data_IF_771408746646
#
_entry.id   IF_771408746646
#
_cell.length_a   1.000
_cell.length_b   1.000
_cell.length_c   1.000
_cell.angle_alpha   90.00
_cell.angle_beta   90.00
_cell.angle_gamma   90.00
#
_symmetry.space_group_name_H-M   'P 1'
#
loop_
_entity.id
_entity.type
_entity.pdbx_description
1 polymer ?
#
# COMPACT_ATOMS: atom_id res chain seq x y z
N UNK A 1 47.15 53.10 32.07
CA UNK A 1 47.58 51.40 32.41
C UNK A 1 45.99 50.92 32.32
N UNK A 2 46.08 50.74 30.78
CA UNK A 2 44.69 49.97 30.48
C UNK A 2 44.60 48.01 30.60
N UNK A 3 43.76 47.53 30.94
CA UNK A 3 43.51 45.97 31.02
C UNK A 3 41.98 45.90 30.93
N UNK A 4 41.67 45.57 29.32
CA UNK A 4 40.85 44.52 28.66
C UNK A 4 40.65 43.66 28.99
N UNK A 5 39.51 42.78 29.74
CA UNK A 5 39.39 41.55 29.57
C UNK A 5 39.18 41.03 28.53
N UNK A 6 39.30 40.30 27.93
CA UNK A 6 38.87 39.55 26.61
C UNK A 6 37.88 38.39 27.11
N UNK A 7 36.70 38.35 26.42
CA UNK A 7 35.49 37.34 26.58
C UNK A 7 35.74 36.62 25.59
N UNK A 8 35.93 35.40 26.19
CA UNK A 8 36.05 34.54 25.17
C UNK A 8 34.36 33.85 25.00
N UNK A 9 34.10 33.82 24.02
CA UNK A 9 32.55 33.13 23.52
C UNK A 9 32.55 31.97 23.05
N UNK A 10 32.54 30.87 23.83
CA UNK A 10 31.74 29.74 23.61
C UNK A 10 30.76 29.14 22.56
N UNK A 11 30.72 29.00 21.16
CA UNK A 11 29.74 28.30 20.61
C UNK A 11 29.72 27.14 20.72
N UNK A 12 28.38 27.01 21.24
CA UNK A 12 27.95 25.49 21.42
C UNK A 12 27.11 24.70 19.46
N UNK A 13 28.42 24.52 19.12
CA UNK A 13 27.69 23.61 17.97
C UNK A 13 26.76 22.38 18.06
N UNK A 14 25.47 22.66 17.49
CA UNK A 14 24.24 21.69 17.88
C UNK A 14 24.41 21.07 16.74
N UNK A 15 25.34 19.38 16.84
CA UNK A 15 25.64 18.14 16.18
C UNK A 15 23.79 18.04 15.29
N UNK A 16 23.52 18.66 14.80
CA UNK A 16 22.05 17.86 13.70
C UNK A 16 22.76 16.70 13.24
N UNK A 17 22.61 15.67 14.26
CA UNK A 17 22.79 14.05 13.76
C UNK A 17 21.61 14.07 12.15
N UNK A 18 22.70 14.00 11.47
CA UNK A 18 22.15 13.39 9.89
C UNK A 18 21.63 11.60 10.29
N UNK A 19 20.39 11.76 9.87
CA UNK A 19 19.53 10.39 9.64
C UNK A 19 20.69 9.40 8.72
N UNK A 20 21.22 8.22 9.38
CA UNK A 20 21.25 7.32 8.28
C UNK A 20 21.16 6.55 7.16
N UNK A 21 22.01 7.40 5.66
CA UNK A 21 21.39 6.80 4.84
C UNK A 21 20.85 5.21 4.22
N UNK A 22 20.47 4.46 5.26
CA UNK A 22 20.80 2.87 5.38
C UNK A 22 19.31 2.44 5.22
N UNK A 23 18.56 3.84 5.26
CA UNK A 23 17.57 3.30 5.46
C UNK A 23 16.21 3.33 4.37
N UNK A 24 17.00 3.48 3.02
CA UNK A 24 15.90 3.94 1.53
C UNK A 24 15.59 2.20 1.25
N UNK A 25 14.14 2.46 0.88
CA UNK A 25 13.61 1.06 0.69
C UNK A 25 14.26 0.51 -1.02
N UNK A 26 14.39 -0.60 -1.39
CA UNK A 26 14.93 -1.06 -2.43
C UNK A 26 13.42 -0.37 -3.66
N UNK A 27 13.92 -0.23 -4.67
CA UNK A 27 12.73 -0.44 -5.95
C UNK A 27 12.25 -1.39 -5.83
N UNK A 28 10.87 -1.72 -5.90
CA UNK A 28 9.90 -3.36 -6.29
C UNK A 28 9.85 -4.07 -5.07
N UNK A 29 10.12 -3.26 -3.46
CA UNK A 29 9.94 -3.51 -2.25
C UNK A 29 8.86 -3.57 -2.18
N UNK A 30 7.72 -4.98 -1.83
CA UNK A 30 6.27 -4.78 -1.73
C UNK A 30 5.87 -4.70 -0.24
N UNK A 31 5.34 -3.85 0.15
CA UNK A 31 4.26 -3.73 1.63
C UNK A 31 2.96 -3.49 1.49
N UNK A 32 2.55 -4.68 2.06
CA UNK A 32 1.19 -5.63 2.03
C UNK A 32 0.33 -4.72 3.14
N UNK A 33 -0.52 -3.67 3.11
CA UNK A 33 -0.70 -2.71 4.13
C UNK A 33 -2.76 -3.33 4.30
N UNK A 34 -3.37 -2.56 5.90
CA UNK A 34 -4.51 -2.44 5.86
C UNK A 34 -4.67 -1.12 6.18
N UNK A 35 -5.54 -0.37 6.11
CA UNK A 35 -5.96 0.73 6.19
C UNK A 35 -6.69 0.90 7.65
N UNK A 36 -6.54 1.69 8.45
CA UNK A 36 -6.91 1.70 10.04
C UNK A 36 -8.13 2.71 10.27
N UNK A 37 -8.27 3.59 9.12
CA UNK A 37 -9.38 4.51 9.41
C UNK A 37 -10.30 4.23 7.57
N UNK A 38 -11.28 5.03 7.80
CA UNK A 38 -12.22 5.10 6.63
C UNK A 38 -12.00 6.60 6.23
N UNK A 39 -11.34 6.40 5.06
CA UNK A 39 -11.33 8.35 3.83
C UNK A 39 -12.09 8.00 2.92
N UNK A 40 -13.54 9.22 3.12
CA UNK A 40 -14.21 9.44 1.63
C UNK A 40 -13.90 10.98 1.27
N UNK A 41 -14.14 10.86 -0.29
CA UNK A 41 -13.64 11.84 -1.21
C UNK A 41 -14.72 12.73 -1.02
N UNK A 42 -16.26 12.65 -0.14
CA UNK A 42 -17.03 14.26 0.34
C UNK A 42 -16.67 15.10 1.34
N UNK A 43 -15.91 13.89 2.25
CA UNK A 43 -15.97 14.18 3.55
C UNK A 43 -14.08 15.13 3.93
N UNK A 44 -12.78 14.14 2.86
CA UNK A 44 -11.47 14.52 3.09
C UNK A 44 -11.43 15.84 2.50
N UNK A 45 -10.17 16.64 3.16
CA UNK A 45 -9.58 18.10 2.98
C UNK A 45 -8.48 17.64 2.43
N UNK A 46 -7.61 18.53 1.79
CA UNK A 46 -6.20 18.51 1.37
C UNK A 46 -5.47 18.34 2.84
N UNK A 47 -4.81 17.33 3.11
CA UNK A 47 -3.22 17.07 4.43
C UNK A 47 -4.23 15.97 5.56
N UNK A 48 -5.25 15.34 4.89
CA UNK A 48 -5.77 14.68 5.81
C UNK A 48 -5.14 13.41 6.06
N UNK A 49 -5.03 13.20 7.47
CA UNK A 49 -4.50 11.82 7.04
C UNK A 49 -4.49 10.58 6.68
N UNK A 50 -3.76 9.59 5.66
CA UNK A 50 -3.92 8.28 5.43
C UNK A 50 -3.17 7.63 6.46
N UNK A 51 -3.99 6.71 6.98
CA UNK A 51 -3.25 5.68 8.23
C UNK A 51 -3.86 3.91 7.71
N UNK A 52 -2.07 3.73 7.72
CA UNK A 52 -2.24 2.06 7.34
C UNK A 52 -1.05 1.37 8.33
N UNK A 53 -0.95 0.41 8.15
CA UNK A 53 -0.43 -0.41 8.65
C UNK A 53 0.29 -1.71 7.97
N UNK A 54 1.29 -2.01 8.18
CA UNK A 54 2.19 -3.63 6.95
C UNK A 54 1.65 -4.97 8.00
N UNK A 55 0.91 -5.78 6.99
CA UNK A 55 -0.17 -6.69 7.16
C UNK A 55 0.86 -7.89 7.51
N UNK A 56 2.05 -8.17 7.03
CA UNK A 56 3.05 -8.62 6.99
C UNK A 56 4.37 -8.33 7.16
N UNK A 57 5.24 -9.45 7.75
CA UNK A 57 6.91 -8.64 8.16
C UNK A 57 7.40 -8.62 6.51
N UNK A 58 8.19 -7.44 6.06
CA UNK A 58 8.98 -6.98 5.14
C UNK A 58 9.88 -6.97 4.86
N UNK A 59 10.74 -8.03 4.26
CA UNK A 59 12.36 -8.38 3.96
C UNK A 59 12.68 -7.11 2.93
N UNK A 60 14.10 -6.81 3.38
CA UNK A 60 14.51 -5.15 2.76
C UNK A 60 15.64 -5.70 2.54
N UNK A 61 16.29 -5.43 0.95
CA UNK A 61 17.65 -5.41 0.96
C UNK A 61 18.90 -5.86 1.62
N UNK A 62 18.88 -5.11 2.50
CA UNK A 62 19.81 -5.13 3.16
C UNK A 62 19.77 -6.12 4.35
N UNK A 63 18.67 -6.85 4.48
CA UNK A 63 18.64 -7.90 4.97
C UNK A 63 17.81 -7.13 6.26
N UNK A 64 17.59 -6.32 6.57
CA UNK A 64 16.56 -6.12 7.88
C UNK A 64 15.10 -6.18 7.44
N UNK A 65 14.79 -6.25 8.67
CA UNK A 65 12.88 -7.34 8.62
C UNK A 65 12.21 -6.06 9.19
N UNK A 66 11.22 -5.33 8.02
CA UNK A 66 10.38 -4.19 8.80
C UNK A 66 8.92 -5.14 9.19
N UNK A 67 8.62 -5.30 10.81
CA UNK A 67 7.99 -5.91 11.13
C UNK A 67 6.46 -5.88 10.54
N UNK A 68 5.25 -7.05 10.90
CA UNK A 68 4.14 -6.45 10.87
C UNK A 68 3.46 -5.70 11.42
N UNK A 69 2.46 -4.91 11.44
CA UNK A 69 2.13 -3.97 11.84
C UNK A 69 2.51 -2.34 12.15
N UNK A 70 4.16 -2.12 11.47
CA UNK A 70 4.46 -1.42 11.42
C UNK A 70 3.46 -0.12 10.36
N UNK A 71 3.61 0.84 11.54
CA UNK A 71 3.03 2.31 10.91
C UNK A 71 3.05 2.64 8.88
N UNK A 72 2.00 2.99 8.21
CA UNK A 72 2.19 3.75 7.36
C UNK A 72 1.37 4.83 7.38
N UNK A 73 2.11 5.88 7.02
CA UNK A 73 1.73 7.03 7.00
C UNK A 73 1.40 7.83 5.64
N UNK A 74 0.49 9.04 5.56
CA UNK A 74 0.27 9.86 4.09
C UNK A 74 -0.42 10.97 4.53
N UNK A 75 -1.48 11.07 3.36
CA UNK A 75 -2.07 12.13 3.51
C UNK A 75 -2.83 12.36 2.05
N UNK A 76 -4.12 13.13 2.33
CA UNK A 76 -4.85 13.59 1.12
C UNK A 76 -4.48 14.86 0.42
N UNK A 77 -4.39 14.53 -0.94
CA UNK A 77 -3.79 15.49 -1.77
C UNK A 77 -5.08 16.10 -2.81
N UNK A 78 -6.33 15.33 -2.79
CA UNK A 78 -7.64 16.27 -3.44
C UNK A 78 -8.95 15.10 -2.76
N UNK A 79 -9.89 15.95 -2.44
CA UNK A 79 -11.08 15.57 -1.96
C UNK A 79 -12.17 15.95 -2.50
N UNK A 80 -13.40 15.38 -3.86
CA UNK A 80 -14.24 15.80 -5.10
C UNK A 80 -15.47 15.01 -4.52
N UNK A 81 -16.42 15.31 -3.74
CA UNK A 81 -17.43 14.21 -3.66
C UNK A 81 -18.24 14.27 -5.07
N UNK A 82 -18.95 13.56 -5.20
CA UNK A 82 -20.17 13.42 -6.19
C UNK A 82 -20.98 14.18 -5.74
N UNK A 83 -21.35 14.25 -6.89
CA UNK A 83 -22.49 15.36 -6.93
C UNK A 83 -23.59 15.04 -8.31
N UNK A 84 -24.92 14.57 -8.28
CA UNK A 84 -25.69 14.34 -9.05
C UNK A 84 -26.03 15.59 -9.85
N UNK A 85 -25.90 15.30 -11.03
CA UNK A 85 -25.90 16.87 -12.22
C UNK A 85 -27.12 16.02 -13.06
N UNK A 86 -28.25 16.66 -13.05
CA UNK A 86 -29.39 16.44 -14.11
C UNK A 86 -29.31 16.66 -15.58
N UNK A 87 -28.45 17.66 -15.62
CA UNK A 87 -28.27 18.22 -17.27
C UNK A 87 -26.85 18.39 -17.16
N UNK A 88 -25.76 17.55 -17.37
CA UNK A 88 -26.73 16.14 -18.23
C UNK A 88 -26.55 15.26 -17.48
N UNK A 89 -27.48 14.29 -17.45
CA UNK A 89 -28.18 12.96 -16.88
C UNK A 89 -27.04 11.94 -17.55
N UNK A 90 -26.74 12.13 -18.44
CA UNK A 90 -25.71 11.19 -19.03
C UNK A 90 -24.46 11.01 -19.15
N UNK A 91 -24.08 12.17 -18.57
CA UNK A 91 -22.17 12.10 -18.30
C UNK A 91 -22.55 13.13 -17.02
N UNK A 92 -22.27 12.58 -15.92
CA UNK A 92 -22.09 12.80 -14.44
C UNK A 92 -20.65 13.19 -13.90
N UNK A 93 -20.66 14.64 -13.35
CA UNK A 93 -19.50 14.75 -12.97
C UNK A 93 -18.48 13.58 -12.48
N UNK A 94 -17.00 13.65 -12.44
CA UNK A 94 -16.11 13.06 -12.07
C UNK A 94 -16.07 13.48 -10.21
N UNK A 95 -16.27 12.42 -9.09
CA UNK A 95 -16.14 12.62 -8.11
C UNK A 95 -14.54 12.05 -7.91
N UNK A 96 -13.63 12.49 -6.89
CA UNK A 96 -12.56 11.80 -7.12
C UNK A 96 -11.76 12.12 -5.27
N UNK A 97 -10.66 10.77 -5.41
CA UNK A 97 -9.81 10.64 -4.08
C UNK A 97 -8.35 11.02 -4.46
N UNK A 98 -8.08 11.66 -4.87
CA UNK A 98 -6.30 11.69 -4.33
C UNK A 98 -5.77 11.84 -3.10
N UNK A 99 -4.65 11.18 -3.21
CA UNK A 99 -3.67 10.67 -1.73
C UNK A 99 -2.72 9.88 -2.10
N UNK A 100 -1.40 10.15 -0.98
CA UNK A 100 -0.29 10.13 -0.81
C UNK A 100 0.61 9.23 0.32
N UNK A 101 1.48 8.24 0.42
CA UNK A 101 1.95 7.41 1.28
C UNK A 101 3.17 8.24 1.54
N UNK A 102 3.41 8.52 2.51
CA UNK A 102 4.90 9.53 2.54
C UNK A 102 5.89 8.97 3.73
N UNK A 103 5.61 7.81 4.23
CA UNK A 103 6.54 7.49 5.44
C UNK A 103 5.94 6.05 6.01
N UNK A 104 6.96 4.91 5.68
CA UNK A 104 7.20 3.90 6.85
C UNK A 104 7.30 3.90 8.08
N UNK A 105 6.74 3.81 9.11
CA UNK A 105 7.65 4.09 10.62
C UNK A 105 7.83 2.90 11.11
N UNK A 106 9.23 2.25 11.28
CA UNK A 106 10.07 1.40 11.74
C UNK A 106 10.85 1.88 13.06
N UNK A 107 10.41 1.07 13.91
CA UNK A 107 10.87 1.63 15.68
C UNK A 107 11.09 3.00 15.93
N UNK A 108 9.79 3.67 15.34
CA UNK A 108 10.03 5.63 15.62
C UNK A 108 10.96 6.48 14.97
N UNK A 109 11.32 5.47 13.80
CA UNK A 109 11.56 6.43 12.69
C UNK A 109 11.00 6.24 11.16
N UNK A 110 11.33 7.43 10.99
CA UNK A 110 10.28 7.20 9.60
C UNK A 110 11.16 7.28 8.31
N UNK A 111 10.88 6.39 7.65
CA UNK A 111 11.47 6.09 6.45
C UNK A 111 10.70 6.38 5.06
N UNK A 112 11.10 7.24 4.40
CA UNK A 112 10.40 7.74 3.20
C UNK A 112 10.13 7.01 2.32
N UNK A 113 8.61 7.16 2.13
CA UNK A 113 7.96 6.40 0.90
C UNK A 113 7.96 6.85 -0.85
N UNK A 114 8.71 5.92 -1.88
CA UNK A 114 8.19 6.88 -3.57
C UNK A 114 7.08 5.52 -3.45
N UNK A 115 5.93 5.06 -3.76
CA UNK A 115 5.48 4.07 -3.66
C UNK A 115 4.28 3.77 -4.91
N UNK A 116 3.83 3.50 -5.55
CA UNK A 116 3.01 2.72 -6.23
C UNK A 116 1.72 1.97 -5.81
N UNK A 117 0.52 2.18 -5.65
CA UNK A 117 -0.22 0.93 -5.30
C UNK A 117 -0.51 -0.12 -6.36
N UNK A 118 -0.38 -1.26 -6.42
CA UNK A 118 -0.28 -2.42 -6.99
C UNK A 118 -1.27 -2.50 -7.48
N UNK A 119 -1.90 -3.25 -6.34
CA UNK A 119 -3.17 -3.66 -5.77
C UNK A 119 -4.11 -2.74 -4.65
N UNK A 120 -5.56 -3.11 -4.73
CA UNK A 120 -6.06 -2.57 -3.81
C UNK A 120 -7.38 -3.10 -3.62
N UNK A 121 -7.84 -3.86 -2.01
CA UNK A 121 -9.06 -5.12 -2.35
C UNK A 121 -10.11 -4.07 -1.03
N UNK A 122 -11.33 -3.79 -1.58
CA UNK A 122 -12.14 -3.72 0.06
C UNK A 122 -12.08 -4.18 1.11
N UNK A 123 -13.08 -4.34 2.06
CA UNK A 123 -13.02 -4.75 3.46
C UNK A 123 -13.74 -6.03 3.23
N UNK A 124 -14.64 -6.59 2.04
CA UNK A 124 -15.35 -7.38 2.40
C UNK A 124 -14.42 -8.79 1.25
N UNK A 125 -14.00 -7.92 0.16
CA UNK A 125 -12.54 -9.18 -0.71
C UNK A 125 -12.01 -9.41 0.19
N UNK A 126 -11.27 -8.59 0.80
CA UNK A 126 -9.93 -9.15 1.51
C UNK A 126 -10.54 -9.94 2.93
N UNK A 127 -11.49 -9.93 3.41
CA UNK A 127 -11.84 -10.73 4.62
C UNK A 127 -12.23 -12.09 3.99
N UNK A 128 -13.04 -12.33 2.41
CA UNK A 128 -13.23 -13.39 1.80
C UNK A 128 -11.89 -14.55 1.34
N UNK A 129 -11.01 -13.40 1.30
CA UNK A 129 -9.60 -13.71 0.96
C UNK A 129 -8.83 -14.53 2.15
N UNK A 130 -9.13 -14.01 3.54
CA UNK A 130 -8.58 -14.66 4.37
C UNK A 130 -9.45 -16.74 5.09
N UNK A 131 -10.94 -16.15 4.22
CA UNK A 131 -11.65 -17.19 4.73
C UNK A 131 -11.20 -18.40 3.80
N UNK A 132 -12.34 -19.75 4.95
CA UNK A 132 -12.02 -20.62 3.71
C UNK A 132 -12.98 -20.94 3.23
N UNK A 133 -13.16 -21.46 2.12
CA UNK A 133 -14.72 -22.02 1.33
C UNK A 133 -15.66 -22.86 1.96
N UNK A 134 -15.43 -23.71 2.93
CA UNK A 134 -15.87 -24.63 3.96
C UNK A 134 -15.45 -24.57 5.52
N UNK A 135 -16.93 -24.95 6.39
CA UNK A 135 -16.44 -25.27 7.87
C UNK A 135 -16.15 -26.74 7.47
N UNK A 136 -16.19 -27.69 6.15
CA UNK A 136 -15.70 -28.70 5.93
C UNK A 136 -14.20 -28.96 5.23
N UNK A 137 -13.66 -27.89 4.90
CA UNK A 137 -12.36 -28.08 4.27
C UNK A 137 -11.55 -28.25 5.19
N UNK A 138 -11.19 -29.88 5.49
CA UNK A 138 -9.71 -29.83 6.62
C UNK A 138 -8.28 -29.57 6.23
N UNK A 139 -8.42 -28.58 4.81
CA UNK A 139 -7.24 -28.25 4.44
C UNK A 139 -7.23 -26.74 4.71
N UNK A 140 -8.14 -26.27 5.01
CA UNK A 140 -8.36 -25.00 5.27
C UNK A 140 -8.04 -23.88 3.75
N UNK A 141 -8.61 -24.01 2.64
CA UNK A 141 -7.80 -23.75 1.69
C UNK A 141 -8.93 -22.19 1.22
N UNK A 142 -7.43 -20.80 1.01
CA UNK A 142 -8.30 -19.47 0.78
C UNK A 142 -7.99 -19.38 -0.16
N UNK A 143 -8.56 -18.28 -1.18
CA UNK A 143 -8.35 -17.45 -1.96
C UNK A 143 -7.81 -16.33 -1.76
N UNK A 144 -6.49 -15.60 -1.91
CA UNK A 144 -6.29 -15.16 -2.04
C UNK A 144 -6.49 -13.80 -3.20
N UNK A 145 -6.19 -12.21 -3.27
CA UNK A 145 -7.07 -11.29 -3.73
C UNK A 145 -6.35 -11.27 -4.89
N UNK A 146 -6.89 -11.65 -6.07
CA UNK A 146 -6.11 -11.92 -7.41
C UNK A 146 -6.84 -13.85 -7.80
N UNK A 147 -6.87 -14.35 -6.83
CA UNK A 147 -7.33 -16.08 -7.17
C UNK A 147 -6.25 -16.97 -6.69
N UNK A 148 -5.48 -16.48 -6.60
CA UNK A 148 -3.92 -18.02 -6.16
C UNK A 148 -4.55 -18.28 -4.87
N UNK A 149 -4.00 -20.00 -4.44
CA UNK A 149 -4.68 -20.49 -3.32
C UNK A 149 -3.63 -21.05 -2.39
N UNK A 150 -4.40 -20.42 -1.31
CA UNK A 150 -3.21 -20.75 -0.52
C UNK A 150 -3.95 -22.42 0.69
N UNK A 151 -3.23 -23.38 0.66
CA UNK A 151 -3.85 -24.15 1.62
C UNK A 151 -3.01 -24.36 2.95
N UNK A 152 -3.58 -24.91 4.03
CA UNK A 152 -3.01 -24.00 5.43
C UNK A 152 -1.70 -25.40 5.27
N UNK A 153 -2.29 -26.81 4.94
CA UNK A 153 -1.22 -27.76 4.81
C UNK A 153 0.34 -27.49 4.43
N UNK A 154 0.18 -27.15 3.59
CA UNK A 154 1.01 -26.73 2.14
C UNK A 154 2.14 -25.17 2.41
N UNK A 155 3.20 -25.52 1.46
CA UNK A 155 4.10 -24.03 1.41
C UNK A 155 3.57 -23.55 0.13
N UNK A 156 3.08 -24.41 -0.41
CA UNK A 156 3.47 -23.95 -2.11
C UNK A 156 2.26 -23.00 -1.63
N UNK A 157 2.03 -21.83 -2.87
CA UNK A 157 0.78 -21.38 -3.30
C UNK A 157 0.78 -21.87 -4.67
N UNK A 158 -0.98 -21.63 -5.08
CA UNK A 158 -1.12 -22.09 -6.67
C UNK A 158 -1.86 -21.19 -7.11
N UNK A 159 -1.30 -21.01 -8.09
CA UNK A 159 -2.30 -20.45 -9.39
C UNK A 159 -3.70 -20.88 -9.35
N UNK A 160 -4.66 -20.37 -10.19
CA UNK A 160 -5.50 -20.92 -10.56
C UNK A 160 -5.79 -22.54 -11.50
N UNK A 161 -4.56 -22.07 -12.65
CA UNK A 161 -4.01 -23.36 -12.96
C UNK A 161 -3.22 -24.34 -12.65
N UNK A 162 -2.50 -24.54 -11.43
CA UNK A 162 -2.47 -25.23 -10.48
C UNK A 162 -1.03 -24.86 -10.12
N UNK A 163 -0.27 -24.29 -11.03
CA UNK A 163 1.10 -23.93 -11.27
C UNK A 163 1.36 -22.81 -9.39
N UNK A 164 2.76 -23.26 -9.27
CA UNK A 164 3.31 -22.81 -7.93
C UNK A 164 3.79 -21.43 -8.29
N UNK A 165 3.32 -20.63 -7.66
CA UNK A 165 3.59 -18.88 -7.76
C UNK A 165 4.13 -18.47 -6.86
N UNK A 166 4.02 -19.16 -5.88
CA UNK A 166 3.95 -18.01 -4.28
C UNK A 166 4.58 -19.10 -3.73
N UNK A 167 5.28 -18.95 -2.07
CA UNK A 167 5.34 -20.21 -0.94
C UNK A 167 4.89 -19.20 0.57
N UNK A 168 4.43 -19.90 1.22
CA UNK A 168 3.93 -19.62 2.53
C UNK A 168 5.18 -19.83 3.43
N UNK A 169 5.68 -18.74 4.15
CA UNK A 169 6.75 -18.92 5.00
C UNK A 169 6.10 -18.61 6.57
N UNK A 170 6.64 -18.57 7.65
CA UNK A 170 6.44 -18.63 8.62
C UNK A 170 5.90 -16.98 9.18
N UNK A 171 5.82 -16.06 8.53
CA UNK A 171 5.61 -14.75 8.96
C UNK A 171 4.28 -14.52 7.60
N UNK A 172 4.51 -15.21 7.03
CA UNK A 172 3.37 -15.10 5.94
C UNK A 172 3.52 -15.76 4.29
N UNK A 173 2.99 -14.80 3.07
CA UNK A 173 3.10 -15.10 1.57
C UNK A 173 4.46 -14.48 1.16
N UNK A 174 5.12 -15.37 0.66
CA UNK A 174 6.23 -14.50 -0.48
C UNK A 174 6.19 -15.26 -1.32
N UNK A 175 6.29 -14.26 -2.99
CA UNK A 175 6.04 -14.63 -4.23
C UNK A 175 7.19 -13.77 -4.98
N UNK A 176 7.79 -14.08 -5.93
CA UNK A 176 7.78 -13.59 -7.60
C UNK A 176 6.90 -12.92 -7.82
N UNK A 177 6.48 -11.47 -7.95
CA UNK A 177 5.47 -10.74 -8.84
C UNK A 177 5.48 -11.04 -10.70
N UNK A 178 4.22 -11.17 -10.21
CA UNK A 178 3.83 -11.70 -12.03
C UNK A 178 3.18 -10.77 -12.47
N UNK A 179 4.19 -10.27 -13.80
CA UNK A 179 3.39 -8.87 -15.09
C UNK A 179 1.57 -9.43 -14.99
N UNK A 180 1.14 -8.00 -14.92
CA UNK A 180 -0.62 -8.36 -14.87
C UNK A 180 -1.04 -7.36 -15.61
N UNK A 181 -1.93 -6.66 -16.48
CA UNK A 181 -2.83 -5.62 -16.74
C UNK A 181 -4.02 -5.65 -15.60
N UNK A 182 -4.62 -6.61 -15.12
CA UNK A 182 -5.51 -6.26 -14.49
C UNK A 182 -6.68 -5.03 -14.61
N UNK A 183 -6.72 -4.02 -13.90
CA UNK A 183 -7.73 -2.99 -13.76
C UNK A 183 -6.59 -1.78 -13.30
N UNK A 184 -5.49 -2.30 -13.42
CA UNK A 184 -4.35 -1.01 -13.23
C UNK A 184 -4.32 0.04 -13.96
N UNK A 185 -4.13 1.76 -14.17
CA UNK A 185 -3.83 2.38 -14.79
C UNK A 185 -3.15 1.79 -15.68
N UNK A 186 -2.11 1.16 -15.80
CA UNK A 186 -0.71 1.18 -16.63
C UNK A 186 -0.39 -0.61 -16.15
N UNK A 187 -1.23 -1.62 -15.93
CA UNK A 187 -0.94 -2.34 -15.82
C UNK A 187 0.14 -2.69 -14.68
N UNK A 188 0.41 -3.72 -13.95
CA UNK A 188 1.56 -4.19 -13.95
C UNK A 188 2.47 -4.88 -13.46
N UNK A 189 3.97 -4.39 -13.41
CA UNK A 189 5.50 -5.77 -13.73
C UNK A 189 5.21 -6.54 -12.83
N UNK A 190 6.52 -7.47 -13.20
CA UNK A 190 7.00 -8.49 -12.60
C UNK A 190 8.32 -8.20 -12.05
N UNK A 191 8.64 -9.33 -10.58
CA UNK A 191 9.76 -9.11 -9.79
C UNK A 191 11.04 -9.77 -9.90
N UNK A 192 11.93 -9.95 -9.96
CA UNK A 192 13.42 -10.66 -10.19
C UNK A 192 13.34 -11.20 -8.52
N UNK A 193 12.55 -10.34 -7.36
CA UNK A 193 13.13 -10.47 -6.39
C UNK A 193 11.84 -11.37 -5.63
N UNK A 194 11.82 -12.14 -4.62
CA UNK A 194 11.10 -12.55 -3.57
C UNK A 194 10.38 -11.29 -3.15
N UNK A 195 9.27 -10.91 -3.09
CA UNK A 195 8.34 -10.10 -2.54
C UNK A 195 7.45 -10.35 -1.31
N UNK A 196 6.92 -9.42 -0.03
CA UNK A 196 5.82 -9.49 0.55
C UNK A 196 4.25 -9.81 0.15
N UNK A 197 3.63 -10.58 -0.15
CA UNK A 197 2.05 -10.63 -1.12
C UNK A 197 0.68 -10.75 -0.01
N UNK A 198 1.21 -10.94 1.19
CA UNK A 198 -0.07 -11.23 2.65
C UNK A 198 -1.29 -12.08 1.79
N UNK A 199 -2.17 -11.05 1.77
CA UNK A 199 -3.25 -11.77 0.84
C UNK A 199 -3.39 -11.43 -0.32
N UNK A 200 -2.66 -11.16 -0.94
CA UNK A 200 -2.72 -10.97 -2.49
C UNK A 200 -1.93 -11.89 -3.58
N UNK A 201 -2.25 -12.12 -4.38
CA UNK A 201 -1.89 -12.77 -5.30
C UNK A 201 -0.64 -12.58 -6.33
N UNK A 202 0.37 -13.12 -6.41
CA UNK A 202 1.20 -12.47 -7.24
C UNK A 202 0.99 -12.10 -8.27
N UNK A 203 -0.44 -11.97 -8.62
CA UNK A 203 -0.97 -11.24 -10.39
C UNK A 203 -1.37 -10.44 -9.85
N UNK A 204 -1.92 -10.01 -8.89
CA UNK A 204 -2.88 -9.33 -8.56
C UNK A 204 -2.44 -7.80 -8.96
N UNK A 205 -3.23 -6.82 -9.24
CA UNK A 205 -3.39 -5.92 -10.02
C UNK A 205 -4.26 -4.75 -10.44
N UNK A 206 -4.52 -4.11 -9.55
CA UNK A 206 -5.50 -2.63 -9.73
C UNK A 206 -6.85 -2.97 -8.55
N UNK A 207 -8.28 -2.34 -8.47
CA UNK A 207 -8.78 -2.36 -7.79
C UNK A 207 -9.65 -3.92 -7.67
N UNK A 208 -10.15 -3.91 -5.97
CA UNK A 208 -10.88 -5.33 -6.01
C UNK A 208 -12.00 -5.04 -5.30
N UNK A 209 -13.21 -4.98 -5.77
CA UNK A 209 -14.73 -4.97 -4.46
C UNK A 209 -14.72 -3.76 -4.86
N UNK A 210 -14.07 -2.95 -5.52
CA UNK A 210 -14.34 -0.94 -4.91
C UNK A 210 -15.40 -0.91 -6.42
N UNK A 211 -17.45 -1.33 -6.15
CA UNK A 211 -17.58 -0.95 -6.94
C UNK A 211 -17.80 0.44 -7.82
N UNK A 212 -18.09 0.91 -8.91
CA UNK A 212 -18.29 1.96 -9.62
C UNK A 212 -16.88 3.22 -9.32
N UNK A 213 -16.07 2.11 -8.80
CA UNK A 213 -14.82 3.27 -8.84
C UNK A 213 -13.63 2.56 -9.42
N UNK A 214 -12.75 3.45 -10.36
CA UNK A 214 -11.72 3.06 -10.96
C UNK A 214 -10.32 3.81 -10.26
N UNK A 215 -9.11 2.95 -10.68
CA UNK A 215 -8.00 3.69 -10.05
C UNK A 215 -7.45 4.32 -11.12
N UNK A 216 -7.39 5.71 -11.30
CA UNK A 216 -6.84 6.27 -12.59
C UNK A 216 -5.76 6.67 -12.47
N UNK A 217 -4.96 6.68 -11.31
CA UNK A 217 -3.12 6.83 -11.36
C UNK A 217 -3.21 6.50 -10.08
N UNK A 218 -2.18 5.37 -10.01
CA UNK A 218 -1.85 4.21 -8.91
C UNK A 218 -0.76 4.93 -7.93
N UNK A 219 -0.22 6.21 -8.51
CA UNK A 219 0.97 6.50 -7.68
C UNK A 219 2.29 7.11 -8.60
N UNK A 220 2.29 6.68 -9.64
CA UNK A 220 3.10 6.85 -10.71
C UNK A 220 3.65 8.63 -10.86
N UNK A 221 2.28 8.96 -10.83
CA UNK A 221 2.14 10.57 -11.17
C UNK A 221 2.57 11.47 -9.52
N UNK A 222 3.24 10.35 -8.80
CA UNK A 222 3.01 11.41 -6.98
C UNK A 222 1.91 11.30 -6.28
N UNK A 223 0.85 10.76 -6.95
CA UNK A 223 -0.74 10.71 -5.67
C UNK A 223 -1.20 9.36 -6.83
N UNK A 224 -1.86 8.31 -5.77
CA UNK A 224 -3.04 7.78 -5.95
C UNK A 224 -4.25 8.56 -6.49
N UNK A 225 -4.69 8.16 -7.57
CA UNK A 225 -6.27 8.90 -7.82
C UNK A 225 -7.12 7.59 -7.56
N UNK A 226 -8.35 7.71 -7.02
CA UNK A 226 -9.77 6.96 -6.84
C UNK A 226 -10.62 8.21 -7.80
N UNK A 227 -11.46 7.29 -8.67
CA UNK A 227 -12.36 8.19 -9.41
C UNK A 227 -13.88 7.55 -9.73
N UNK A 228 -14.67 8.17 -9.79
CA UNK A 228 -16.08 7.76 -10.04
C UNK A 228 -16.96 8.66 -10.74
N UNK A 229 -18.11 8.28 -11.37
CA UNK A 229 -19.41 8.44 -12.08
C UNK A 229 -20.58 8.94 -11.46
N UNK A 230 -20.40 7.52 -10.11
CA UNK A 230 -21.54 7.06 -9.93
C UNK A 230 -21.74 7.35 -8.29
N UNK A 231 -20.67 7.98 -7.51
CA UNK A 231 -20.29 7.82 -6.48
C UNK A 231 -18.91 8.35 -5.78
N UNK A 232 -19.42 8.84 -4.42
CA UNK A 232 -18.03 9.54 -3.90
C UNK A 232 -17.28 8.39 -3.33
N UNK A 233 -15.91 8.68 -4.01
CA UNK A 233 -14.46 7.27 -3.89
C UNK A 233 -14.38 7.29 -2.04
N UNK A 234 -14.03 6.26 -1.71
CA UNK A 234 -14.42 5.93 -0.50
C UNK A 234 -12.98 4.70 -0.29
N UNK A 235 -12.56 5.11 0.39
CA UNK A 235 -11.45 3.71 0.95
C UNK A 235 -12.19 3.12 2.35
N UNK A 236 -12.37 2.27 2.59
CA UNK A 236 -13.16 2.02 3.81
C UNK A 236 -11.57 1.56 5.25
N UNK A 237 -12.01 1.41 5.75
CA UNK A 237 -11.35 0.97 7.11
C UNK A 237 -11.36 -0.61 7.25
N UNK A 238 -10.03 -0.98 7.07
CA UNK A 238 -10.06 -2.58 6.63
C UNK A 238 -9.81 -2.97 5.66
N UNK A 239 -9.92 -1.95 4.31
CA UNK A 239 -9.11 -2.12 3.05
C UNK A 239 -7.96 -2.40 3.26
N UNK A 240 -7.60 -3.69 2.37
CA UNK A 240 -5.93 -3.86 2.44
C UNK A 240 -5.47 -3.27 0.69
N UNK A 241 -4.01 -3.13 0.91
CA UNK A 241 -3.42 -2.78 0.05
C UNK A 241 -1.95 -3.41 -0.26
N UNK A 242 -1.77 -3.77 -1.47
CA UNK A 242 -0.27 -4.13 -2.13
C UNK A 242 0.43 -2.90 -2.47
N UNK A 243 1.51 -2.22 -1.46
CA UNK A 243 2.17 -1.17 -2.24
C UNK A 243 3.27 -1.68 -2.90
N UNK A 244 3.89 -0.76 -3.83
CA UNK A 244 5.22 -1.55 -4.36
C UNK A 244 6.00 -0.27 -4.13
N UNK A 245 7.48 -0.39 -3.97
CA UNK A 245 8.64 0.86 -4.23
C UNK A 245 8.95 1.03 -4.95
N UNK A 246 8.73 2.60 -5.81
CA UNK A 246 9.84 2.85 -7.37
C UNK A 246 10.90 3.39 -6.88
N UNK A 247 11.76 3.63 -7.77
CA UNK A 247 12.69 4.52 -8.01
C UNK A 247 12.61 5.80 -7.91
N UNK A 248 13.12 6.22 -7.13
CA UNK A 248 13.71 7.75 -6.79
C UNK A 248 14.10 8.28 -8.18
N UNK A 249 13.52 9.25 -8.95
CA UNK A 249 13.70 9.41 -10.59
C UNK A 249 14.80 11.04 -10.21
#
# INVERSE_FOLDING_TARGET
MLIAPLMTAAALALNLASAPADAALAPQTTLPIVFTRSVDAGRAHIGDAIAAKTTQAVRLANGHVLPAGSQVLGHVTAGAAFRYDSTPYAKQPQAELAFTFDAVVDHGQQIPLKVVVRAMADPLTASAASESFSSDDTLATTTQVGGDQVQGSQEEVLSRDGDVVAYRRGSGVYAHLIAAQGNAPRGCDASNTEQSVSLFSASACGLYGFTDVSMTDAGDGGAVVLASRRRSPKIWAHSHALLEVVAAQ
#
